data_IF_377429151256
#
_entry.id   IF_377429151256
#
_cell.length_a   1.000
_cell.length_b   1.000
_cell.length_c   1.000
_cell.angle_alpha   90.00
_cell.angle_beta   90.00
_cell.angle_gamma   90.00
#
_symmetry.space_group_name_H-M   'P 1'
#
loop_
_entity.id
_entity.type
_entity.pdbx_description
1 polymer ?
#
# COMPACT_ATOMS: atom_id res chain seq x y z
N UNK A 1 -48.05 -33.54 11.97
CA UNK A 1 -47.29 -32.10 12.08
C UNK A 1 -46.12 -31.75 11.32
N UNK A 2 -46.43 -30.90 10.26
CA UNK A 2 -45.19 -31.07 9.32
C UNK A 2 -44.29 -29.58 9.61
N UNK A 3 -43.45 -29.56 9.46
CA UNK A 3 -42.40 -28.88 9.97
C UNK A 3 -41.83 -28.11 8.50
N UNK A 4 -42.28 -26.95 8.61
CA UNK A 4 -42.45 -26.07 7.65
C UNK A 4 -40.62 -25.11 7.84
N UNK A 5 -39.67 -25.57 6.94
CA UNK A 5 -38.52 -25.28 7.16
C UNK A 5 -38.84 -24.05 6.15
N UNK A 6 -38.65 -23.36 7.06
CA UNK A 6 -38.74 -21.53 6.32
C UNK A 6 -37.35 -21.63 5.55
N UNK A 7 -37.47 -21.37 4.27
CA UNK A 7 -36.55 -21.73 2.88
C UNK A 7 -35.79 -19.99 3.41
N UNK A 8 -34.78 -20.07 4.13
CA UNK A 8 -33.91 -19.25 3.93
C UNK A 8 -33.42 -18.62 2.67
N UNK A 9 -33.80 -17.67 1.81
CA UNK A 9 -33.74 -17.45 0.24
C UNK A 9 -32.58 -16.69 0.56
N UNK A 10 -31.54 -17.56 -0.20
CA UNK A 10 -30.01 -17.03 0.08
C UNK A 10 -30.61 -15.69 -0.81
N UNK A 11 -30.40 -14.71 -1.01
CA UNK A 11 -30.25 -13.02 -1.68
C UNK A 11 -29.02 -13.64 -2.10
N UNK A 12 -28.44 -14.13 -3.20
CA UNK A 12 -27.16 -14.25 -3.62
C UNK A 12 -27.38 -12.50 -4.35
N UNK A 13 -27.12 -11.41 -3.87
CA UNK A 13 -26.50 -10.38 -4.34
C UNK A 13 -25.03 -10.35 -4.30
N UNK A 14 -24.27 -10.60 -5.22
CA UNK A 14 -22.31 -10.93 -5.03
C UNK A 14 -22.03 -9.26 -4.49
N UNK A 15 -22.26 -9.07 -2.98
CA UNK A 15 -22.03 -7.96 -2.33
C UNK A 15 -20.55 -7.75 -2.98
N UNK A 16 -20.04 -6.36 -3.99
CA UNK A 16 -19.02 -6.13 -4.38
C UNK A 16 -18.02 -6.29 -3.70
N UNK A 17 -16.99 -6.66 -3.45
CA UNK A 17 -15.71 -6.93 -2.64
C UNK A 17 -14.33 -7.21 -3.25
N UNK A 18 -13.88 -6.22 -2.78
CA UNK A 18 -12.39 -6.69 -3.27
C UNK A 18 -11.18 -6.75 -2.27
N UNK A 19 -10.47 -7.80 -2.28
CA UNK A 19 -9.33 -8.29 -1.40
C UNK A 19 -7.98 -7.97 -1.78
N UNK A 20 -7.17 -7.59 -0.69
CA UNK A 20 -5.77 -7.33 -0.94
C UNK A 20 -4.46 -7.38 -0.19
N UNK A 21 -3.77 -7.26 0.13
CA UNK A 21 -2.76 -7.61 1.21
C UNK A 21 -1.96 -6.70 0.69
N UNK A 22 -1.79 -6.15 2.49
CA UNK A 22 -0.70 -5.05 2.64
C UNK A 22 -0.24 -5.14 4.04
N UNK A 23 1.30 -4.93 4.11
CA UNK A 23 1.76 -5.07 5.52
C UNK A 23 1.88 -6.38 6.02
N UNK A 24 1.72 -7.43 5.51
CA UNK A 24 1.22 -8.95 5.73
C UNK A 24 0.03 -9.35 6.42
N UNK A 25 -0.76 -8.19 5.96
CA UNK A 25 -2.13 -8.06 6.43
C UNK A 25 -2.88 -8.33 5.38
N UNK A 26 -4.46 -9.59 5.22
CA UNK A 26 -5.02 -9.40 4.31
C UNK A 26 -6.67 -8.40 4.93
N UNK A 27 -6.44 -7.62 3.24
CA UNK A 27 -7.46 -6.36 3.86
C UNK A 27 -8.40 -6.59 3.18
N UNK A 28 -10.18 -7.15 3.14
CA UNK A 28 -10.93 -7.11 2.64
C UNK A 28 -11.97 -6.03 2.26
N UNK A 29 -12.06 -5.20 1.59
CA UNK A 29 -13.64 -3.98 1.53
C UNK A 29 -14.89 -4.82 0.66
N UNK A 30 -15.73 -4.43 1.35
CA UNK A 30 -17.30 -4.93 0.38
C UNK A 30 -17.97 -3.54 1.41
N UNK A 31 -19.05 -3.60 0.39
CA UNK A 31 -20.03 -2.69 0.20
C UNK A 31 -21.32 -3.19 -0.28
N UNK A 32 -22.30 -2.60 0.37
CA UNK A 32 -23.97 -2.06 0.26
C UNK A 32 -24.66 -1.21 0.02
N UNK A 33 -25.82 -1.12 0.07
CA UNK A 33 -26.82 -0.22 -0.14
C UNK A 33 -26.57 0.94 0.75
N UNK A 34 -25.93 0.87 1.87
CA UNK A 34 -25.91 1.96 3.32
C UNK A 34 -24.47 2.05 3.75
N UNK A 35 -23.30 0.96 3.40
CA UNK A 35 -22.11 0.83 4.34
C UNK A 35 -20.95 0.03 3.67
N UNK A 36 -20.20 0.78 3.30
CA UNK A 36 -18.66 0.67 3.55
C UNK A 36 -18.18 -0.15 4.81
N UNK A 37 -17.49 -1.98 4.56
CA UNK A 37 -17.39 -2.63 5.49
C UNK A 37 -15.19 -2.64 4.79
N UNK A 38 -14.67 -2.34 6.11
CA UNK A 38 -13.22 -2.58 5.77
C UNK A 38 -12.99 -3.87 6.98
N UNK A 39 -12.41 -4.89 6.72
CA UNK A 39 -11.93 -5.99 7.37
C UNK A 39 -10.49 -6.25 7.44
N UNK A 40 -10.18 -6.25 8.21
CA UNK A 40 -8.18 -6.17 8.24
C UNK A 40 -8.29 -7.87 9.16
N UNK A 41 -7.75 -8.69 8.30
CA UNK A 41 -6.68 -9.85 8.92
C UNK A 41 -5.59 -9.42 8.96
N UNK A 42 -4.71 -10.14 10.10
CA UNK A 42 -3.52 -10.17 10.35
C UNK A 42 -3.06 -10.94 12.07
N UNK A 43 -1.46 -11.19 11.44
CA UNK A 43 -1.61 -11.59 12.73
C UNK A 43 -1.71 -10.88 13.92
N UNK A 44 -1.93 -9.71 14.16
CA UNK A 44 -2.18 -8.61 15.52
C UNK A 44 -3.92 -8.80 15.92
N UNK A 45 -4.76 -10.06 14.84
CA UNK A 45 -5.84 -9.99 15.73
C UNK A 45 -6.54 -9.24 14.00
N UNK A 46 -8.39 -9.76 14.00
CA UNK A 46 -9.12 -9.09 12.87
C UNK A 46 -9.96 -8.13 13.38
N UNK A 47 -10.25 -7.06 12.76
CA UNK A 47 -10.35 -6.01 12.92
C UNK A 47 -11.76 -5.33 11.91
N UNK A 48 -12.64 -4.93 12.08
CA UNK A 48 -13.62 -4.74 11.25
C UNK A 48 -14.09 -2.94 11.68
N UNK A 49 -14.11 -2.50 10.09
CA UNK A 49 -14.31 -1.05 10.03
C UNK A 49 -15.95 -1.06 9.69
N UNK A 50 -16.64 -0.28 10.13
CA UNK A 50 -17.74 0.31 8.93
C UNK A 50 -18.45 1.81 9.01
N UNK A 51 -18.73 2.03 7.84
CA UNK A 51 -18.29 3.36 7.04
C UNK A 51 -19.95 3.94 6.66
N UNK A 52 -20.15 4.72 6.81
CA UNK A 52 -21.68 5.29 5.83
C UNK A 52 -21.38 5.40 4.56
N UNK A 53 -21.88 5.07 3.51
CA UNK A 53 -21.53 4.86 2.49
C UNK A 53 -21.87 6.52 1.80
N UNK A 54 -23.35 7.12 2.23
CA UNK A 54 -23.85 8.36 1.76
C UNK A 54 -23.25 9.28 2.83
N UNK A 55 -22.30 8.86 3.48
CA UNK A 55 -20.98 9.78 4.04
C UNK A 55 -19.43 10.44 3.09
N UNK A 56 -19.40 9.28 2.37
CA UNK A 56 -18.37 9.41 1.41
C UNK A 56 -18.13 9.99 0.46
N UNK A 57 -17.23 10.49 -0.13
CA UNK A 57 -17.44 11.76 -1.05
C UNK A 57 -17.42 10.75 -2.18
N UNK A 58 -18.28 11.05 -3.39
CA UNK A 58 -18.67 10.32 -4.53
C UNK A 58 -16.92 10.42 -5.06
N UNK A 59 -16.19 11.61 -5.24
CA UNK A 59 -14.72 11.82 -5.37
C UNK A 59 -13.78 10.58 -5.08
N UNK A 60 -13.13 9.85 -6.00
CA UNK A 60 -12.60 8.82 -5.53
C UNK A 60 -11.00 9.65 -5.59
N UNK A 61 -9.95 9.93 -5.00
CA UNK A 61 -8.61 10.21 -5.50
C UNK A 61 -7.56 9.44 -5.42
N UNK A 62 -6.91 9.67 -6.33
CA UNK A 62 -5.56 8.82 -7.09
C UNK A 62 -4.32 10.34 -6.29
N UNK A 63 -3.44 9.41 -4.82
CA UNK A 63 -2.46 10.11 -5.08
C UNK A 63 -1.46 9.33 -5.27
N UNK A 64 -0.49 9.69 -5.28
CA UNK A 64 1.13 9.41 -6.17
C UNK A 64 2.28 9.57 -4.71
N UNK A 65 2.08 8.53 -3.46
CA UNK A 65 2.95 8.65 -2.39
C UNK A 65 4.65 7.82 -2.84
N UNK A 66 5.49 9.00 -3.28
CA UNK A 66 6.58 8.66 -3.76
C UNK A 66 7.14 9.57 -2.96
N UNK A 67 8.03 9.09 -1.76
CA UNK A 67 8.66 9.72 -0.38
C UNK A 67 9.79 10.24 -1.28
N UNK A 68 9.59 11.69 -1.65
CA UNK A 68 10.86 12.48 -2.20
C UNK A 68 11.61 12.71 -1.01
N UNK A 69 11.65 12.37 0.72
CA UNK A 69 12.58 12.26 1.55
C UNK A 69 13.10 11.07 1.06
N UNK A 70 12.72 9.93 1.16
CA UNK A 70 13.28 8.58 0.90
C UNK A 70 14.08 8.42 -0.62
N UNK A 71 14.07 8.96 -1.35
CA UNK A 71 14.46 8.77 -3.03
C UNK A 71 15.65 9.95 -2.65
N UNK A 72 15.73 10.97 -2.36
CA UNK A 72 16.52 11.46 -1.82
C UNK A 72 17.69 11.14 -0.84
N UNK A 73 17.59 10.15 0.21
CA UNK A 73 18.14 9.40 0.95
C UNK A 73 18.84 8.49 0.11
N UNK A 74 17.91 8.04 -0.69
CA UNK A 74 18.66 6.41 -1.54
C UNK A 74 19.73 7.45 -2.62
N UNK A 75 19.85 8.55 -3.25
CA UNK A 75 20.46 9.03 -3.72
C UNK A 75 21.96 9.65 -3.07
N UNK A 76 21.74 9.57 -1.75
CA UNK A 76 22.59 10.08 -0.60
C UNK A 76 23.52 9.24 -0.92
N UNK A 77 23.00 8.02 -0.22
CA UNK A 77 23.61 6.41 -0.09
C UNK A 77 24.29 6.00 -1.31
N UNK A 78 24.09 5.97 -2.37
CA UNK A 78 24.64 6.31 -3.89
C UNK A 78 25.99 6.81 -4.19
N UNK A 79 25.70 7.85 -3.20
CA UNK A 79 26.88 8.68 -3.47
C UNK A 79 27.90 8.74 -2.91
N UNK A 80 27.84 8.11 -1.44
CA UNK A 80 28.82 7.38 -0.42
C UNK A 80 29.21 6.55 -0.81
N UNK A 81 28.31 5.33 -1.65
CA UNK A 81 29.07 4.51 -2.67
C UNK A 81 30.06 4.77 -3.35
N UNK A 82 29.53 5.80 -4.39
CA UNK A 82 30.53 6.13 -5.16
C UNK A 82 31.81 6.61 -4.52
N UNK A 83 31.56 7.78 -4.01
CA UNK A 83 33.02 7.73 -2.94
C UNK A 83 33.50 6.75 -2.36
N UNK A 84 33.40 5.92 -1.66
CA UNK A 84 33.65 4.40 -1.28
C UNK A 84 34.46 3.95 -2.55
N UNK A 85 33.61 3.52 -3.74
CA UNK A 85 34.26 2.96 -4.63
C UNK A 85 35.75 3.98 -5.03
N UNK A 86 35.82 5.20 -5.46
CA UNK A 86 36.66 6.13 -5.56
C UNK A 86 38.04 6.10 -5.04
N UNK A 87 37.62 5.89 -3.46
CA UNK A 87 38.60 6.03 -2.43
C UNK A 87 39.62 4.19 -3.01
N UNK A 88 38.16 3.46 -3.09
CA UNK A 88 39.12 2.13 -2.94
C UNK A 88 40.28 1.76 -4.28
N UNK A 89 39.72 2.51 -5.44
CA UNK A 89 40.33 2.88 -6.15
C UNK A 89 41.78 3.60 -6.52
N UNK A 90 41.82 4.42 -5.51
CA UNK A 90 42.59 5.38 -5.41
C UNK A 90 44.06 5.39 -4.61
N UNK A 91 44.86 6.11 -4.98
CA UNK A 91 46.37 6.18 -4.19
C UNK A 91 46.13 6.44 -2.82
N UNK A 92 45.02 6.98 -2.15
CA UNK A 92 44.82 7.48 -0.60
C UNK A 92 44.65 5.88 -0.14
N UNK A 93 43.87 4.94 -0.96
CA UNK A 93 43.49 3.49 0.23
C UNK A 93 44.73 3.28 0.43
N UNK A 94 45.74 3.22 0.96
CA UNK A 94 46.93 2.88 1.84
C UNK A 94 46.64 4.10 3.12
N UNK A 95 46.55 5.13 2.83
CA UNK A 95 46.92 6.33 3.46
C UNK A 95 45.27 6.30 4.23
N UNK A 96 44.31 5.91 3.69
CA UNK A 96 43.20 5.78 4.95
C UNK A 96 42.30 4.77 4.45
N UNK A 97 42.91 3.18 5.18
CA UNK A 97 42.75 2.14 4.19
C UNK A 97 40.90 1.45 5.13
N UNK A 98 39.87 2.32 5.91
CA UNK A 98 39.08 2.58 6.23
C UNK A 98 37.96 3.44 6.22
N UNK A 99 38.64 4.08 5.83
CA UNK A 99 37.41 5.26 4.99
C UNK A 99 36.71 4.74 3.78
N UNK A 100 37.17 3.84 2.59
CA UNK A 100 36.42 3.41 1.84
C UNK A 100 35.40 1.63 2.49
N UNK A 101 35.63 0.78 3.37
CA UNK A 101 34.55 -0.12 4.07
C UNK A 101 33.62 1.07 4.55
N UNK A 102 33.96 1.78 5.45
CA UNK A 102 33.20 2.89 6.05
C UNK A 102 32.20 3.12 5.53
N UNK A 103 32.53 4.32 4.27
CA UNK A 103 31.35 4.94 3.53
C UNK A 103 30.75 3.60 2.85
N UNK A 104 31.19 2.36 2.49
CA UNK A 104 30.53 1.26 1.68
C UNK A 104 29.22 0.63 2.68
N UNK A 105 29.49 0.70 4.11
CA UNK A 105 28.72 0.55 5.06
C UNK A 105 27.87 0.96 5.11
N UNK A 106 27.82 2.34 5.61
CA UNK A 106 27.19 3.69 5.67
C UNK A 106 25.88 3.90 4.40
N UNK A 107 26.56 3.67 3.35
CA UNK A 107 26.23 3.79 1.55
C UNK A 107 24.84 2.38 1.65
N UNK A 108 25.49 1.08 2.17
CA UNK A 108 24.22 0.27 1.94
C UNK A 108 23.32 0.60 3.14
N UNK A 109 23.69 0.80 4.44
CA UNK A 109 22.82 0.82 5.40
C UNK A 109 21.57 1.60 4.66
N UNK A 110 22.02 2.95 4.49
CA UNK A 110 21.09 4.34 3.67
C UNK A 110 20.17 3.63 2.75
N UNK A 111 21.33 2.91 2.18
CA UNK A 111 19.93 2.12 0.60
C UNK A 111 19.31 0.91 1.30
N UNK A 112 19.48 -0.05 2.07
CA UNK A 112 18.62 -0.88 2.41
C UNK A 112 17.77 -0.25 3.44
N UNK A 113 17.72 0.70 4.04
CA UNK A 113 16.40 1.63 4.88
C UNK A 113 15.56 1.76 4.02
N UNK A 114 16.08 2.58 2.86
CA UNK A 114 15.27 3.78 2.23
C UNK A 114 14.66 3.62 0.87
N UNK A 115 15.39 2.47 0.11
CA UNK A 115 14.94 1.84 -0.87
C UNK A 115 13.42 1.17 -0.87
N UNK A 116 13.11 0.53 -0.17
CA UNK A 116 11.52 0.07 0.12
C UNK A 116 10.50 1.19 0.46
N UNK A 117 11.11 2.46 1.18
CA UNK A 117 10.26 3.69 0.94
C UNK A 117 10.72 4.40 0.16
N UNK A 118 11.65 4.40 -0.75
CA UNK A 118 11.56 5.22 -2.37
C UNK A 118 10.80 4.73 -3.42
N UNK A 119 10.13 3.50 -3.33
CA UNK A 119 9.06 2.75 -4.25
C UNK A 119 8.30 3.42 -4.53
N UNK A 120 7.79 3.84 -5.42
CA UNK A 120 6.25 4.73 -5.72
C UNK A 120 5.34 3.81 -5.19
N UNK A 121 4.26 4.66 -4.22
CA UNK A 121 3.05 3.84 -4.33
C UNK A 121 2.04 4.23 -4.83
N UNK A 122 1.25 4.18 -5.49
CA UNK A 122 0.25 4.74 -5.81
C UNK A 122 -0.87 4.40 -4.92
N UNK A 123 -1.95 5.09 -4.95
CA UNK A 123 -3.29 4.58 -3.87
C UNK A 123 -4.26 5.06 -4.10
N UNK A 124 -5.44 4.93 -4.22
CA UNK A 124 -6.68 5.03 -4.48
C UNK A 124 -7.48 5.49 -3.09
N UNK A 125 -7.25 6.81 -2.58
CA UNK A 125 -8.47 7.44 -1.39
C UNK A 125 -9.98 7.61 -1.40
N UNK A 126 -10.20 6.54 -0.35
CA UNK A 126 -11.48 7.00 0.08
C UNK A 126 -11.82 7.75 0.95
N UNK A 127 -12.38 9.53 1.05
CA UNK A 127 -12.91 10.18 1.45
C UNK A 127 -14.63 10.13 2.07
N UNK A 128 -14.69 11.33 2.97
CA UNK A 128 -15.93 11.13 3.14
C UNK A 128 -15.94 12.85 2.84
N UNK A 129 -17.45 13.30 3.10
CA UNK A 129 -17.89 14.43 2.51
C UNK A 129 -16.86 15.31 2.77
N UNK A 130 -16.21 15.52 4.06
CA UNK A 130 -15.62 16.53 4.64
C UNK A 130 -14.07 16.46 4.10
N UNK A 131 -13.62 15.82 2.73
CA UNK A 131 -12.48 15.29 2.69
C UNK A 131 -11.22 14.55 4.03
N UNK A 132 -12.12 14.29 4.94
CA UNK A 132 -11.22 13.59 6.19
C UNK A 132 -10.94 11.55 5.09
N UNK A 133 -10.09 11.10 5.14
CA UNK A 133 -9.74 10.10 4.99
C UNK A 133 -10.23 8.99 5.73
N UNK A 134 -11.08 8.02 4.53
CA UNK A 134 -11.86 7.26 5.75
C UNK A 134 -11.01 5.69 4.86
N UNK A 135 -11.02 5.19 3.98
CA UNK A 135 -9.97 4.21 3.54
C UNK A 135 -8.65 4.27 2.36
N UNK A 136 -7.86 3.69 1.96
CA UNK A 136 -7.06 4.02 1.25
C UNK A 136 -6.41 2.28 0.08
N UNK A 137 -7.12 2.06 -0.72
CA UNK A 137 -6.53 1.09 -1.58
C UNK A 137 -5.19 1.35 -2.27
N UNK A 138 -3.92 0.29 -1.63
CA UNK A 138 -2.73 0.57 -2.91
C UNK A 138 -3.25 -0.14 -4.02
N UNK A 139 -2.17 0.04 -4.73
CA UNK A 139 -1.79 -0.35 -6.24
C UNK A 139 -0.90 -0.78 -6.03
N UNK A 140 -0.41 -2.10 -6.59
CA UNK A 140 0.76 -2.37 -6.27
C UNK A 140 1.70 -2.49 -7.86
N UNK A 141 2.47 -2.17 -7.72
CA UNK A 141 3.39 -2.26 -8.95
C UNK A 141 3.40 -3.75 -8.86
N UNK A 142 2.63 -4.43 -10.14
CA UNK A 142 2.84 -6.21 -10.28
C UNK A 142 1.78 -6.81 -9.77
N UNK A 143 0.81 -6.19 -9.68
CA UNK A 143 -0.91 -6.87 -9.53
C UNK A 143 -0.87 -7.42 -10.61
N UNK A 144 -1.36 -8.51 -10.67
CA UNK A 144 -1.93 -9.48 -12.17
C UNK A 144 -3.05 -8.44 -12.58
N UNK A 145 -2.77 -8.61 -14.39
CA UNK A 145 -3.51 -7.81 -14.82
C UNK A 145 -5.29 -8.07 -14.25
N UNK A 146 -5.79 -9.19 -13.91
CA UNK A 146 -6.88 -9.91 -13.19
C UNK A 146 -7.30 -8.88 -11.84
N UNK A 147 -5.80 -8.93 -11.01
CA UNK A 147 -6.39 -7.98 -9.88
C UNK A 147 -6.91 -6.56 -9.97
N UNK A 148 -5.58 -5.78 -11.37
CA UNK A 148 -5.56 -4.78 -11.55
C UNK A 148 -6.86 -4.29 -12.02
N UNK A 149 -8.11 -5.26 -12.55
CA UNK A 149 -9.48 -5.24 -13.47
C UNK A 149 -10.72 -5.10 -12.41
N UNK A 150 -10.58 -6.48 -11.28
CA UNK A 150 -11.03 -6.14 -10.55
C UNK A 150 -10.96 -4.82 -9.05
N UNK A 151 -10.01 -4.77 -9.35
CA UNK A 151 -9.71 -2.92 -8.37
C UNK A 151 -10.54 -2.43 -9.04
N UNK A 152 -10.32 -2.20 -10.01
CA UNK A 152 -10.78 -0.85 -11.13
C UNK A 152 -12.65 -1.42 -11.22
N UNK A 153 -12.90 -2.52 -11.43
CA UNK A 153 -14.53 -2.70 -11.60
C UNK A 153 -15.66 -2.17 -10.17
N UNK A 154 -14.52 -2.58 -8.46
CA UNK A 154 -14.77 -2.26 -7.59
C UNK A 154 -14.89 -0.42 -7.31
N UNK A 155 -13.93 0.18 -7.57
CA UNK A 155 -13.80 1.84 -7.76
C UNK A 155 -15.03 1.97 -8.44
N UNK A 156 -15.23 1.69 -9.78
CA UNK A 156 -16.28 1.93 -10.52
C UNK A 156 -17.63 1.89 -10.25
N UNK A 157 -17.57 0.89 -9.58
CA UNK A 157 -19.30 0.25 -8.82
C UNK A 157 -19.27 1.21 -7.03
N UNK A 158 -17.72 1.46 -6.79
CA UNK A 158 -18.23 2.43 -5.74
C UNK A 158 -18.10 3.83 -6.05
N UNK A 159 -18.14 4.70 -7.33
CA UNK A 159 -18.29 5.73 -7.64
C UNK A 159 -19.60 6.05 -8.18
N UNK A 160 -20.41 5.21 -8.69
CA UNK A 160 -21.06 5.00 -9.33
C UNK A 160 -22.79 5.78 -8.48
#
# INVERSE_FOLDING_TARGET
MAEQKDNVVALHESKPSFAFVYRRARYTLSFDERYLYEEQNGFGGNTQKVHLLHRLSPKLREEYIGSQKATDQVRKGWLLLLGAAVIFFSEFRSQIPLLAPSLSVIGLLVLAYNIPKAWPRHWTKVCDDWDCLVSAIPHKEGDSDNQAGERAAFLDELAG
#
